data_IF_911504811556
#
_entry.id   IF_911504811556
#
_cell.length_a   1.000
_cell.length_b   1.000
_cell.length_c   1.000
_cell.angle_alpha   90.00
_cell.angle_beta   90.00
_cell.angle_gamma   90.00
#
_symmetry.space_group_name_H-M   'P 1'
#
loop_
_entity.id
_entity.type
_entity.pdbx_description
1 polymer ?
2 polymer ?
3 non-polymer ?
4 non-polymer ?
5 water ?
#
# COMPACT_ATOMS: atom_id res chain seq x y z
N UNK A 1 7.61 -0.42 -22.56
CA UNK A 1 6.48 0.30 -23.14
C UNK A 1 6.87 1.63 -23.78
N UNK A 2 5.90 2.35 -24.34
CA UNK A 2 6.23 3.54 -25.12
C UNK A 2 6.81 4.64 -24.25
N UNK A 3 7.91 5.23 -24.73
CA UNK A 3 8.54 6.28 -23.95
C UNK A 3 7.64 7.51 -23.88
N UNK A 4 7.79 8.28 -22.82
CA UNK A 4 6.93 9.43 -22.59
C UNK A 4 7.30 10.58 -23.53
N UNK A 5 6.31 11.45 -23.79
CA UNK A 5 6.50 12.66 -24.56
C UNK A 5 5.91 13.82 -23.78
N UNK A 6 6.30 15.05 -24.14
CA UNK A 6 5.72 16.20 -23.44
C UNK A 6 4.21 16.23 -23.62
N UNK A 7 3.74 15.92 -24.83
CA UNK A 7 2.30 15.99 -25.05
C UNK A 7 1.56 14.95 -24.24
N UNK A 8 2.14 13.75 -24.12
CA UNK A 8 1.51 12.72 -23.29
C UNK A 8 1.36 13.22 -21.86
N UNK A 9 2.41 13.86 -21.35
CA UNK A 9 2.42 14.29 -19.95
C UNK A 9 1.49 15.47 -19.75
N UNK A 10 1.44 16.39 -20.72
CA UNK A 10 0.49 17.49 -20.63
C UNK A 10 -0.95 16.99 -20.53
N UNK A 11 -1.31 16.02 -21.38
CA UNK A 11 -2.66 15.48 -21.30
C UNK A 11 -2.90 14.75 -19.99
N UNK A 12 -1.86 14.07 -19.49
CA UNK A 12 -2.02 13.30 -18.26
C UNK A 12 -2.33 14.22 -17.09
N UNK A 13 -1.65 15.37 -17.01
CA UNK A 13 -1.71 16.21 -15.81
C UNK A 13 -2.64 17.39 -15.94
N UNK A 14 -3.22 17.64 -17.12
CA UNK A 14 -4.11 18.79 -17.22
C UNK A 14 -5.38 18.60 -16.40
N UNK A 15 -5.97 19.72 -15.99
CA UNK A 15 -7.25 19.67 -15.28
C UNK A 15 -7.11 18.95 -13.95
N UNK A 16 -7.91 17.89 -13.78
CA UNK A 16 -7.88 17.11 -12.55
C UNK A 16 -6.67 16.19 -12.43
N UNK A 17 -5.91 15.99 -13.50
CA UNK A 17 -4.72 15.15 -13.41
C UNK A 17 -5.02 13.75 -12.91
N UNK A 18 -4.17 13.25 -12.01
CA UNK A 18 -4.25 11.88 -11.52
C UNK A 18 -4.28 11.91 -10.01
N UNK A 19 -4.73 10.80 -9.40
CA UNK A 19 -4.79 10.74 -7.94
C UNK A 19 -4.45 9.35 -7.41
N UNK A 20 -3.94 9.34 -6.19
CA UNK A 20 -3.46 8.13 -5.54
C UNK A 20 -4.01 8.07 -4.13
N UNK A 21 -4.35 6.85 -3.67
CA UNK A 21 -4.75 6.66 -2.28
C UNK A 21 -3.55 6.64 -1.36
N UNK A 22 -3.68 7.32 -0.23
CA UNK A 22 -2.57 7.45 0.71
C UNK A 22 -3.11 7.80 2.08
N UNK A 23 -2.18 7.96 3.02
CA UNK A 23 -2.46 8.50 4.35
C UNK A 23 -1.40 9.55 4.62
N UNK A 24 -1.78 10.57 5.38
CA UNK A 24 -0.86 11.65 5.73
C UNK A 24 -0.11 11.25 7.00
N UNK A 25 1.21 11.05 6.89
CA UNK A 25 1.97 10.71 8.09
C UNK A 25 2.09 11.95 8.98
N UNK A 26 2.38 13.09 8.38
CA UNK A 26 2.54 14.30 9.15
C UNK A 26 3.09 15.40 8.29
N UNK A 27 3.17 16.58 8.90
CA UNK A 27 3.74 17.77 8.27
C UNK A 27 4.75 18.36 9.25
N UNK A 28 5.95 18.68 8.76
CA UNK A 28 7.04 19.14 9.60
C UNK A 28 7.63 20.43 9.04
N UNK A 29 7.82 21.45 9.89
CA UNK A 29 8.64 22.59 9.45
C UNK A 29 10.08 22.14 9.25
N UNK A 30 10.70 22.55 8.14
CA UNK A 30 12.09 22.21 7.88
C UNK A 30 12.88 23.45 7.49
N UNK A 31 14.21 23.43 7.65
CA UNK A 31 15.00 24.66 7.47
C UNK A 31 15.28 25.02 6.03
N UNK A 32 15.27 24.06 5.11
CA UNK A 32 15.74 24.31 3.75
C UNK A 32 14.74 23.81 2.72
N UNK A 33 14.91 24.33 1.50
CA UNK A 33 13.99 23.95 0.43
C UNK A 33 14.24 22.54 -0.07
N UNK A 34 15.43 21.99 0.16
CA UNK A 34 15.75 20.70 -0.45
C UNK A 34 16.74 19.95 0.42
N UNK A 35 16.90 18.67 0.12
CA UNK A 35 17.94 17.85 0.75
C UNK A 35 17.46 16.47 1.13
N UNK A 36 18.20 15.44 0.71
CA UNK A 36 17.84 14.07 1.09
C UNK A 36 17.95 13.88 2.59
N UNK A 37 19.04 14.32 3.20
CA UNK A 37 19.24 14.07 4.62
C UNK A 37 18.21 14.84 5.44
N UNK A 38 18.00 16.11 5.12
CA UNK A 38 16.97 16.88 5.81
C UNK A 38 15.61 16.18 5.72
N UNK A 39 15.24 15.72 4.53
CA UNK A 39 13.95 15.09 4.35
C UNK A 39 13.84 13.79 5.14
N UNK A 40 14.89 12.96 5.12
CA UNK A 40 14.80 11.71 5.84
C UNK A 40 14.73 11.95 7.34
N UNK A 41 15.47 12.95 7.84
CA UNK A 41 15.36 13.26 9.27
C UNK A 41 13.93 13.66 9.62
N UNK A 42 13.28 14.42 8.75
CA UNK A 42 11.90 14.78 8.97
C UNK A 42 10.98 13.57 8.89
N UNK A 43 11.16 12.72 7.87
CA UNK A 43 10.37 11.50 7.76
C UNK A 43 10.47 10.66 9.05
N UNK A 44 11.68 10.49 9.57
CA UNK A 44 11.87 9.68 10.76
C UNK A 44 11.18 10.30 11.97
N UNK A 45 11.31 11.61 12.15
CA UNK A 45 10.61 12.30 13.24
C UNK A 45 9.10 12.09 13.13
N UNK A 46 8.54 12.32 11.94
CA UNK A 46 7.11 12.22 11.78
C UNK A 46 6.63 10.78 11.95
N UNK A 47 7.43 9.81 11.49
CA UNK A 47 7.05 8.42 11.71
C UNK A 47 7.13 8.04 13.18
N UNK A 48 8.14 8.53 13.90
CA UNK A 48 8.16 8.33 15.34
C UNK A 48 6.93 8.90 16.01
N UNK A 49 6.53 10.11 15.59
CA UNK A 49 5.34 10.73 16.18
C UNK A 49 4.09 9.93 15.83
N UNK A 50 3.98 9.46 14.58
CA UNK A 50 2.83 8.65 14.22
C UNK A 50 2.80 7.35 15.00
N UNK A 51 3.96 6.78 15.30
CA UNK A 51 3.98 5.52 16.03
C UNK A 51 3.51 5.74 17.47
N UNK A 52 3.92 6.86 18.08
CA UNK A 52 3.42 7.18 19.41
C UNK A 52 1.91 7.40 19.38
N UNK A 53 1.43 8.11 18.38
CA UNK A 53 0.00 8.31 18.25
C UNK A 53 -0.74 7.00 18.09
N UNK A 54 -0.18 6.10 17.27
CA UNK A 54 -0.79 4.78 17.01
C UNK A 54 -0.94 4.01 18.34
N UNK A 55 0.06 4.10 19.21
CA UNK A 55 0.01 3.42 20.49
C UNK A 55 -1.09 3.96 21.39
N UNK A 56 -1.58 5.16 21.11
CA UNK A 56 -2.72 5.75 21.80
C UNK A 56 -4.01 5.64 20.99
N UNK A 57 -4.07 4.73 20.03
CA UNK A 57 -5.27 4.54 19.25
C UNK A 57 -5.51 5.54 18.14
N UNK A 58 -4.51 6.35 17.80
CA UNK A 58 -4.67 7.30 16.72
C UNK A 58 -4.47 6.59 15.38
N UNK A 59 -5.09 7.14 14.35
CA UNK A 59 -4.90 6.64 12.99
C UNK A 59 -4.49 7.80 12.10
N UNK A 60 -3.65 7.51 11.11
CA UNK A 60 -3.32 8.52 10.12
C UNK A 60 -4.53 8.82 9.25
N UNK A 61 -4.64 10.08 8.84
CA UNK A 61 -5.79 10.51 8.04
C UNK A 61 -5.72 9.89 6.65
N UNK A 62 -6.86 9.32 6.20
CA UNK A 62 -6.92 8.74 4.85
C UNK A 62 -7.16 9.83 3.82
N UNK A 63 -6.31 9.86 2.77
CA UNK A 63 -6.31 10.98 1.81
C UNK A 63 -6.23 10.45 0.38
N UNK A 64 -6.51 11.37 -0.56
CA UNK A 64 -6.08 11.29 -1.94
C UNK A 64 -4.93 12.26 -2.13
N UNK A 65 -3.89 11.84 -2.83
CA UNK A 65 -2.85 12.74 -3.30
C UNK A 65 -3.16 13.01 -4.76
N UNK A 66 -3.53 14.25 -5.08
CA UNK A 66 -3.92 14.61 -6.44
C UNK A 66 -2.77 15.36 -7.08
N UNK A 67 -2.37 14.95 -8.29
CA UNK A 67 -1.21 15.51 -8.97
C UNK A 67 -1.65 16.03 -10.33
N UNK A 68 -1.37 17.31 -10.61
CA UNK A 68 -1.88 17.92 -11.84
C UNK A 68 -1.03 19.15 -12.16
N UNK A 69 -1.34 19.82 -13.28
CA UNK A 69 -0.59 21.02 -13.60
C UNK A 69 -0.78 22.10 -12.53
N UNK A 70 -1.81 21.96 -11.69
CA UNK A 70 -2.06 22.87 -10.57
C UNK A 70 -1.23 22.53 -9.33
N UNK A 71 -0.40 21.49 -9.37
CA UNK A 71 0.42 21.16 -8.22
C UNK A 71 -0.09 19.94 -7.48
N UNK A 72 0.10 19.88 -6.16
CA UNK A 72 -0.33 18.74 -5.36
C UNK A 72 -1.49 19.18 -4.49
N UNK A 73 -2.56 18.39 -4.49
CA UNK A 73 -3.69 18.62 -3.59
C UNK A 73 -3.78 17.43 -2.66
N UNK A 74 -3.92 17.70 -1.37
CA UNK A 74 -4.19 16.66 -0.38
C UNK A 74 -5.68 16.72 -0.09
N UNK A 75 -6.40 15.64 -0.38
CA UNK A 75 -7.85 15.63 -0.31
C UNK A 75 -8.28 14.63 0.75
N UNK A 76 -9.14 15.06 1.66
CA UNK A 76 -9.63 14.14 2.67
C UNK A 76 -10.51 13.09 2.00
N UNK A 77 -10.22 11.82 2.25
CA UNK A 77 -10.94 10.77 1.52
C UNK A 77 -12.42 10.74 1.92
N UNK A 78 -12.69 10.86 3.22
CA UNK A 78 -14.08 10.73 3.73
C UNK A 78 -14.96 11.83 3.15
N UNK A 79 -14.56 13.09 3.30
CA UNK A 79 -15.37 14.23 2.93
C UNK A 79 -15.09 14.77 1.53
N UNK A 80 -13.93 14.48 0.95
CA UNK A 80 -13.59 15.10 -0.31
C UNK A 80 -13.11 16.53 -0.26
N UNK A 81 -12.87 17.08 0.93
CA UNK A 81 -12.42 18.47 1.05
C UNK A 81 -10.92 18.57 0.77
N UNK A 82 -10.50 19.61 0.06
CA UNK A 82 -9.09 19.89 -0.17
C UNK A 82 -8.47 20.48 1.10
N UNK A 83 -7.63 19.70 1.78
CA UNK A 83 -7.02 20.12 3.03
C UNK A 83 -5.74 20.91 2.83
N UNK A 84 -5.02 20.65 1.74
CA UNK A 84 -3.75 21.30 1.45
C UNK A 84 -3.60 21.37 -0.05
N UNK A 85 -3.02 22.46 -0.53
CA UNK A 85 -2.82 22.64 -1.96
C UNK A 85 -1.56 23.45 -2.19
N UNK A 86 -0.64 22.93 -2.99
CA UNK A 86 0.56 23.68 -3.29
C UNK A 86 0.74 23.67 -4.80
N UNK A 87 0.85 24.84 -5.44
CA UNK A 87 1.17 24.89 -6.87
C UNK A 87 2.56 24.37 -7.15
N UNK A 88 2.79 24.02 -8.42
CA UNK A 88 4.09 23.49 -8.81
C UNK A 88 5.22 24.41 -8.36
N UNK A 89 5.07 25.72 -8.54
CA UNK A 89 6.22 26.57 -8.25
C UNK A 89 6.43 26.83 -6.77
N UNK A 90 5.66 26.17 -5.89
CA UNK A 90 5.93 26.22 -4.47
C UNK A 90 6.32 24.86 -3.91
N UNK A 91 6.52 23.86 -4.76
CA UNK A 91 7.04 22.57 -4.34
C UNK A 91 8.53 22.54 -4.70
N UNK A 92 9.39 22.32 -3.71
CA UNK A 92 10.82 22.47 -3.96
C UNK A 92 11.59 21.16 -4.08
N UNK A 93 11.14 20.06 -3.49
CA UNK A 93 11.95 18.86 -3.43
C UNK A 93 11.03 17.66 -3.26
N UNK A 94 11.34 16.54 -3.96
CA UNK A 94 10.64 15.28 -3.75
C UNK A 94 11.60 14.29 -3.11
N UNK A 95 11.18 13.67 -2.01
CA UNK A 95 12.06 12.76 -1.28
C UNK A 95 11.53 11.34 -1.38
N UNK A 96 12.41 10.40 -1.68
CA UNK A 96 12.10 9.00 -1.47
C UNK A 96 12.47 8.60 -0.04
N UNK A 97 11.97 7.45 0.40
CA UNK A 97 12.25 6.91 1.74
C UNK A 97 12.97 5.58 1.55
N UNK A 98 14.28 5.57 1.81
CA UNK A 98 15.04 4.34 1.59
C UNK A 98 14.58 3.22 2.52
N UNK A 99 13.86 3.54 3.60
CA UNK A 99 13.42 2.50 4.51
C UNK A 99 12.04 1.93 4.19
N UNK A 100 11.33 2.48 3.21
CA UNK A 100 9.90 2.16 3.10
C UNK A 100 9.47 2.38 1.66
N UNK A 101 9.19 1.29 0.92
CA UNK A 101 8.72 1.43 -0.45
C UNK A 101 7.31 2.01 -0.54
N UNK A 102 6.63 2.20 0.58
CA UNK A 102 5.31 2.81 0.57
C UNK A 102 5.28 4.15 1.29
N UNK A 103 6.36 4.91 1.21
CA UNK A 103 6.40 6.26 1.75
C UNK A 103 7.25 7.13 0.86
N UNK A 104 6.90 8.41 0.84
CA UNK A 104 7.72 9.44 0.23
C UNK A 104 7.30 10.73 0.89
N UNK A 105 7.97 11.81 0.51
CA UNK A 105 7.48 13.10 0.97
C UNK A 105 7.88 14.21 0.03
N UNK A 106 7.38 15.41 0.30
CA UNK A 106 7.78 16.54 -0.52
C UNK A 106 7.95 17.75 0.36
N UNK A 107 8.91 18.60 0.00
CA UNK A 107 9.11 19.88 0.68
C UNK A 107 8.35 20.92 -0.12
N UNK A 108 7.61 21.78 0.57
CA UNK A 108 6.87 22.81 -0.14
C UNK A 108 6.68 24.01 0.76
N UNK A 109 6.30 25.12 0.13
CA UNK A 109 6.17 26.37 0.83
C UNK A 109 7.08 27.41 0.22
N UNK A 110 6.75 28.69 0.42
CA UNK A 110 7.62 29.76 0.01
C UNK A 110 8.78 29.97 0.97
N UNK A 111 9.57 31.00 0.68
CA UNK A 111 10.80 31.22 1.43
C UNK A 111 10.54 31.36 2.93
N UNK A 112 11.40 30.76 3.73
CA UNK A 112 11.28 30.79 5.18
C UNK A 112 10.14 29.96 5.74
N UNK A 113 9.42 29.23 4.89
CA UNK A 113 8.21 28.51 5.28
C UNK A 113 8.23 27.12 4.66
N UNK A 114 9.42 26.56 4.52
CA UNK A 114 9.56 25.21 3.97
C UNK A 114 8.93 24.20 4.91
N UNK A 115 8.16 23.26 4.36
CA UNK A 115 7.54 22.24 5.18
C UNK A 115 7.68 20.91 4.47
N UNK A 116 7.88 19.85 5.24
CA UNK A 116 7.96 18.50 4.68
C UNK A 116 6.63 17.79 4.93
N UNK A 117 5.98 17.36 3.85
CA UNK A 117 4.75 16.58 3.92
C UNK A 117 5.14 15.13 3.71
N UNK A 118 4.91 14.28 4.73
CA UNK A 118 5.28 12.86 4.70
C UNK A 118 4.03 12.03 4.40
N UNK A 119 4.11 11.18 3.37
CA UNK A 119 2.95 10.48 2.83
C UNK A 119 3.21 8.97 2.89
N UNK A 120 2.21 8.22 3.39
CA UNK A 120 2.22 6.76 3.33
C UNK A 120 1.28 6.33 2.21
N UNK A 121 1.82 5.79 1.13
CA UNK A 121 0.97 5.42 0.00
C UNK A 121 0.32 4.06 0.24
N UNK A 122 -0.86 3.88 -0.35
CA UNK A 122 -1.53 2.58 -0.25
C UNK A 122 -0.82 1.50 -1.05
N UNK A 123 -0.43 1.82 -2.28
CA UNK A 123 0.44 0.95 -3.07
C UNK A 123 1.89 1.44 -2.96
N UNK A 124 2.76 0.97 -3.85
CA UNK A 124 4.13 1.47 -3.90
C UNK A 124 4.16 2.97 -4.17
N UNK A 125 5.11 3.66 -3.53
CA UNK A 125 5.22 5.10 -3.73
C UNK A 125 5.84 5.46 -5.08
N UNK A 126 6.68 4.59 -5.65
CA UNK A 126 7.45 4.94 -6.83
C UNK A 126 6.62 5.50 -7.98
N UNK A 127 5.47 4.94 -8.34
CA UNK A 127 4.73 5.51 -9.49
C UNK A 127 4.29 6.93 -9.24
N UNK A 128 3.92 7.24 -8.01
CA UNK A 128 3.59 8.62 -7.66
C UNK A 128 4.83 9.50 -7.75
N UNK A 129 5.95 9.03 -7.20
CA UNK A 129 7.18 9.81 -7.24
C UNK A 129 7.56 10.11 -8.68
N UNK A 130 7.43 9.10 -9.54
CA UNK A 130 7.78 9.31 -10.95
C UNK A 130 6.82 10.28 -11.61
N UNK A 131 5.51 10.22 -11.25
CA UNK A 131 4.58 11.21 -11.79
C UNK A 131 5.03 12.63 -11.42
N UNK A 132 5.48 12.83 -10.18
CA UNK A 132 5.96 14.15 -9.80
C UNK A 132 7.20 14.56 -10.60
N UNK A 133 8.14 13.64 -10.79
CA UNK A 133 9.30 13.95 -11.62
C UNK A 133 8.87 14.37 -13.02
N UNK A 134 7.91 13.64 -13.60
CA UNK A 134 7.44 13.92 -14.96
C UNK A 134 6.67 15.24 -15.02
N UNK A 135 5.85 15.50 -14.02
CA UNK A 135 5.12 16.77 -13.95
C UNK A 135 6.09 17.94 -13.98
N UNK A 136 7.11 17.90 -13.14
CA UNK A 136 8.04 19.02 -13.09
C UNK A 136 8.84 19.11 -14.37
N UNK A 137 9.18 17.96 -14.95
CA UNK A 137 10.00 17.96 -16.17
C UNK A 137 9.20 18.53 -17.34
N UNK A 138 7.94 18.14 -17.50
CA UNK A 138 7.22 18.63 -18.66
C UNK A 138 6.98 20.14 -18.54
N UNK A 139 6.66 20.61 -17.33
CA UNK A 139 6.47 22.06 -17.16
C UNK A 139 7.76 22.80 -17.46
N UNK A 140 8.89 22.27 -17.01
CA UNK A 140 10.18 22.86 -17.30
C UNK A 140 10.47 22.83 -18.80
N UNK A 141 10.23 21.67 -19.43
CA UNK A 141 10.48 21.51 -20.87
C UNK A 141 9.68 22.52 -21.68
N UNK A 142 8.39 22.64 -21.39
CA UNK A 142 7.54 23.53 -22.17
C UNK A 142 8.01 24.97 -22.01
N UNK A 143 8.31 25.38 -20.78
CA UNK A 143 8.83 26.71 -20.54
C UNK A 143 10.08 26.95 -21.37
N UNK A 144 11.04 26.02 -21.30
CA UNK A 144 12.32 26.23 -21.97
C UNK A 144 12.15 26.32 -23.49
N UNK A 145 11.28 25.46 -24.05
CA UNK A 145 11.04 25.53 -25.49
C UNK A 145 10.37 26.84 -25.89
N UNK A 146 9.48 27.37 -25.05
CA UNK A 146 8.93 28.69 -25.32
C UNK A 146 10.04 29.74 -25.30
N UNK A 147 10.92 29.69 -24.30
CA UNK A 147 11.98 30.69 -24.20
C UNK A 147 12.95 30.61 -25.37
N UNK A 148 13.33 29.40 -25.79
CA UNK A 148 14.27 29.27 -26.90
C UNK A 148 13.67 29.80 -28.20
N UNK A 149 12.38 29.58 -28.41
CA UNK A 149 11.78 30.04 -29.65
C UNK A 149 11.54 31.54 -29.67
N UNK A 150 11.32 32.16 -28.50
CA UNK A 150 11.16 33.61 -28.51
C UNK A 150 12.49 34.32 -28.67
N UNK A 151 13.59 33.65 -28.33
CA UNK A 151 14.91 34.19 -28.66
C UNK A 151 15.48 33.44 -29.87
N UNK B 1 -11.15 -36.19 8.59
CA UNK B 1 -11.62 -35.26 9.60
C UNK B 1 -13.12 -35.32 9.80
N UNK B 2 -13.67 -34.38 10.57
CA UNK B 2 -15.12 -34.37 10.81
C UNK B 2 -15.87 -33.90 9.57
N UNK B 3 -17.17 -34.18 9.57
CA UNK B 3 -18.03 -33.72 8.46
C UNK B 3 -18.12 -32.21 8.48
N UNK B 4 -17.73 -31.58 7.37
CA UNK B 4 -17.73 -30.12 7.30
C UNK B 4 -19.09 -29.63 6.80
N UNK B 5 -20.09 -29.83 7.65
CA UNK B 5 -21.40 -29.26 7.41
C UNK B 5 -21.33 -27.76 7.51
N UNK B 6 -22.34 -27.09 6.91
CA UNK B 6 -22.40 -25.64 7.04
C UNK B 6 -22.46 -25.23 8.51
N UNK B 7 -23.21 -25.98 9.32
CA UNK B 7 -23.30 -25.64 10.75
C UNK B 7 -21.94 -25.76 11.45
N UNK B 8 -21.19 -26.80 11.11
CA UNK B 8 -19.83 -26.97 11.66
C UNK B 8 -18.96 -25.78 11.28
N UNK B 9 -19.00 -25.38 10.01
CA UNK B 9 -18.11 -24.32 9.54
C UNK B 9 -18.55 -22.97 10.09
N UNK B 10 -19.87 -22.75 10.21
CA UNK B 10 -20.30 -21.50 10.81
C UNK B 10 -19.90 -21.43 12.28
N UNK B 11 -20.02 -22.55 12.99
CA UNK B 11 -19.56 -22.58 14.39
C UNK B 11 -18.07 -22.23 14.46
N UNK B 12 -17.29 -22.76 13.53
CA UNK B 12 -15.84 -22.60 13.54
C UNK B 12 -15.43 -21.15 13.30
N UNK B 13 -16.09 -20.48 12.35
CA UNK B 13 -15.59 -19.19 11.91
C UNK B 13 -16.36 -18.01 12.47
N UNK B 14 -17.50 -18.22 13.10
CA UNK B 14 -18.23 -17.07 13.65
C UNK B 14 -17.43 -16.40 14.76
N UNK B 15 -17.75 -15.13 15.00
CA UNK B 15 -17.09 -14.38 16.05
C UNK B 15 -15.59 -14.26 15.83
N UNK B 16 -14.83 -14.63 16.85
CA UNK B 16 -13.37 -14.59 16.75
C UNK B 16 -12.81 -15.63 15.79
N UNK B 17 -13.58 -16.65 15.41
CA UNK B 17 -13.04 -17.68 14.51
C UNK B 17 -11.82 -18.38 15.08
N UNK B 18 -10.85 -18.63 14.21
CA UNK B 18 -9.67 -19.42 14.56
C UNK B 18 -8.43 -18.57 14.36
N UNK B 19 -7.34 -18.94 15.04
CA UNK B 19 -6.09 -18.23 14.80
C UNK B 19 -4.89 -19.16 14.82
N UNK B 20 -3.92 -18.83 13.98
CA UNK B 20 -2.71 -19.63 13.78
C UNK B 20 -1.48 -18.77 14.01
N UNK B 21 -0.49 -19.33 14.70
CA UNK B 21 0.82 -18.70 14.78
C UNK B 21 1.51 -18.78 13.44
N UNK B 22 2.15 -17.69 13.06
CA UNK B 22 2.85 -17.64 11.78
C UNK B 22 3.84 -16.50 11.85
N UNK B 23 4.53 -16.27 10.74
CA UNK B 23 5.41 -15.13 10.57
C UNK B 23 5.10 -14.48 9.23
N UNK B 24 5.21 -13.17 9.18
CA UNK B 24 4.94 -12.45 7.95
C UNK B 24 6.20 -12.43 7.09
N UNK B 25 6.13 -13.06 5.91
CA UNK B 25 7.25 -12.96 4.98
C UNK B 25 7.31 -11.56 4.38
N UNK B 26 6.17 -11.01 3.99
CA UNK B 26 6.18 -9.70 3.37
C UNK B 26 4.83 -9.39 2.77
N UNK B 27 4.73 -8.18 2.25
CA UNK B 27 3.51 -7.69 1.59
C UNK B 27 3.93 -7.05 0.29
N UNK B 28 3.37 -7.53 -0.83
CA UNK B 28 3.71 -7.04 -2.15
C UNK B 28 2.51 -6.36 -2.79
N UNK B 29 2.76 -5.42 -3.67
CA UNK B 29 1.68 -4.92 -4.53
C UNK B 29 1.72 -5.70 -5.83
N UNK B 30 0.57 -6.18 -6.29
CA UNK B 30 0.53 -7.06 -7.47
C UNK B 30 -0.46 -6.54 -8.50
N UNK B 31 -0.30 -6.90 -9.79
CA UNK B 31 -1.09 -6.22 -10.84
C UNK B 31 -2.52 -6.70 -10.96
N UNK B 32 -2.83 -7.90 -10.47
CA UNK B 32 -4.14 -8.50 -10.72
C UNK B 32 -4.65 -9.16 -9.46
N UNK B 33 -5.92 -9.57 -9.49
CA UNK B 33 -6.55 -10.13 -8.31
C UNK B 33 -6.27 -11.61 -8.10
N UNK B 34 -5.63 -12.29 -9.04
CA UNK B 34 -5.64 -13.75 -8.98
C UNK B 34 -4.47 -14.31 -9.77
N UNK B 35 -4.16 -15.57 -9.47
CA UNK B 35 -3.31 -16.33 -10.34
C UNK B 35 -2.19 -17.02 -9.59
N UNK B 36 -2.05 -18.32 -9.82
CA UNK B 36 -0.92 -19.08 -9.28
C UNK B 36 0.41 -18.45 -9.65
N UNK B 37 0.61 -18.15 -10.93
CA UNK B 37 1.90 -17.64 -11.40
C UNK B 37 2.17 -16.24 -10.85
N UNK B 38 1.18 -15.36 -10.93
CA UNK B 38 1.35 -14.02 -10.36
C UNK B 38 1.70 -14.09 -8.87
N UNK B 39 1.00 -14.97 -8.15
CA UNK B 39 1.25 -15.09 -6.72
C UNK B 39 2.63 -15.68 -6.45
N UNK B 40 3.05 -16.65 -7.25
CA UNK B 40 4.36 -17.22 -7.02
C UNK B 40 5.46 -16.22 -7.37
N UNK B 41 5.28 -15.41 -8.43
CA UNK B 41 6.23 -14.35 -8.73
C UNK B 41 6.40 -13.43 -7.53
N UNK B 42 5.29 -13.10 -6.88
CA UNK B 42 5.32 -12.24 -5.69
C UNK B 42 5.98 -12.91 -4.51
N UNK B 43 5.61 -14.17 -4.26
CA UNK B 43 6.25 -14.92 -3.19
C UNK B 43 7.77 -14.95 -3.39
N UNK B 44 8.21 -15.21 -4.62
CA UNK B 44 9.65 -15.32 -4.87
C UNK B 44 10.34 -13.98 -4.65
N UNK B 45 9.72 -12.90 -5.10
CA UNK B 45 10.27 -11.57 -4.86
C UNK B 45 10.35 -11.28 -3.37
N UNK B 46 9.27 -11.57 -2.64
CA UNK B 46 9.27 -11.28 -1.21
C UNK B 46 10.28 -12.15 -0.46
N UNK B 47 10.46 -13.40 -0.88
CA UNK B 47 11.45 -14.27 -0.25
C UNK B 47 12.86 -13.84 -0.61
N UNK B 48 13.06 -13.37 -1.84
CA UNK B 48 14.34 -12.76 -2.17
C UNK B 48 14.63 -11.55 -1.30
N UNK B 49 13.63 -10.69 -1.11
CA UNK B 49 13.82 -9.53 -0.25
C UNK B 49 14.12 -9.95 1.19
N UNK B 50 13.41 -10.97 1.68
CA UNK B 50 13.64 -11.43 3.05
C UNK B 50 15.03 -12.05 3.19
N UNK B 51 15.49 -12.79 2.18
CA UNK B 51 16.83 -13.38 2.24
C UNK B 51 17.90 -12.31 2.28
N UNK B 52 17.73 -11.24 1.49
CA UNK B 52 18.69 -10.15 1.52
C UNK B 52 18.66 -9.44 2.87
N UNK B 53 17.47 -9.25 3.42
CA UNK B 53 17.37 -8.62 4.73
C UNK B 53 17.89 -9.51 5.84
N UNK B 54 17.51 -10.80 5.80
CA UNK B 54 17.99 -11.76 6.80
C UNK B 54 19.48 -11.64 7.00
N UNK B 55 20.24 -11.69 5.90
CA UNK B 55 21.69 -11.59 5.94
C UNK B 55 22.15 -10.27 6.53
N UNK B 56 21.32 -9.24 6.54
CA UNK B 56 21.58 -8.02 7.29
C UNK B 56 21.00 -8.09 8.69
N UNK B 57 20.63 -9.29 9.15
CA UNK B 57 20.14 -9.49 10.50
C UNK B 57 18.64 -9.66 10.64
N UNK B 58 17.87 -9.31 9.60
CA UNK B 58 16.42 -9.15 9.72
C UNK B 58 15.74 -10.40 10.28
N UNK B 59 14.72 -10.17 11.12
CA UNK B 59 13.85 -11.20 11.70
C UNK B 59 12.43 -10.98 11.21
N UNK B 60 11.73 -12.07 10.86
CA UNK B 60 10.34 -11.95 10.45
C UNK B 60 9.42 -11.70 11.65
N UNK B 61 8.40 -10.87 11.44
CA UNK B 61 7.48 -10.51 12.51
C UNK B 61 6.60 -11.71 12.91
N UNK B 62 6.50 -11.96 14.21
CA UNK B 62 5.66 -13.04 14.74
C UNK B 62 4.22 -12.55 14.82
N UNK B 63 3.30 -13.27 14.19
CA UNK B 63 1.93 -12.81 14.02
C UNK B 63 0.96 -13.93 14.39
N UNK B 64 -0.30 -13.56 14.60
CA UNK B 64 -1.43 -14.47 14.51
C UNK B 64 -2.10 -14.22 13.17
N UNK B 65 -2.45 -15.29 12.46
CA UNK B 65 -3.35 -15.21 11.31
C UNK B 65 -4.73 -15.61 11.82
N UNK B 66 -5.64 -14.66 11.88
CA UNK B 66 -6.97 -14.90 12.45
C UNK B 66 -7.97 -15.03 11.30
N UNK B 67 -8.71 -16.14 11.27
CA UNK B 67 -9.61 -16.45 10.15
C UNK B 67 -11.01 -16.56 10.71
N UNK B 68 -11.93 -15.74 10.20
CA UNK B 68 -13.29 -15.73 10.75
C UNK B 68 -14.26 -15.26 9.66
N UNK B 69 -15.54 -15.22 10.01
CA UNK B 69 -16.52 -14.65 9.07
C UNK B 69 -16.21 -13.20 8.74
N UNK B 70 -15.39 -12.54 9.56
CA UNK B 70 -14.96 -11.16 9.34
C UNK B 70 -13.76 -11.08 8.41
N UNK B 71 -13.24 -12.20 7.94
CA UNK B 71 -12.13 -12.18 7.01
C UNK B 71 -10.81 -12.61 7.63
N UNK B 72 -9.71 -12.01 7.18
CA UNK B 72 -8.39 -12.32 7.73
C UNK B 72 -7.85 -11.11 8.47
N UNK B 73 -7.39 -11.33 9.70
CA UNK B 73 -6.73 -10.30 10.47
C UNK B 73 -5.31 -10.77 10.71
N UNK B 74 -4.34 -9.89 10.52
CA UNK B 74 -2.96 -10.15 10.87
C UNK B 74 -2.72 -9.41 12.18
N UNK B 75 -2.41 -10.15 13.25
CA UNK B 75 -2.31 -9.59 14.59
C UNK B 75 -0.88 -9.74 15.10
N UNK B 76 -0.32 -8.67 15.62
CA UNK B 76 1.02 -8.77 16.18
C UNK B 76 0.98 -9.66 17.41
N UNK B 77 1.86 -10.67 17.47
CA UNK B 77 1.78 -11.62 18.56
C UNK B 77 2.06 -10.95 19.89
N UNK B 78 3.15 -10.17 19.97
CA UNK B 78 3.60 -9.67 21.27
C UNK B 78 2.66 -8.59 21.81
N UNK B 79 2.14 -7.71 20.95
CA UNK B 79 1.31 -6.61 21.40
C UNK B 79 -0.19 -6.85 21.21
N UNK B 80 -0.59 -7.86 20.42
CA UNK B 80 -2.00 -8.05 20.19
C UNK B 80 -2.68 -7.02 19.30
N UNK B 81 -1.92 -6.08 18.72
CA UNK B 81 -2.50 -5.06 17.86
C UNK B 81 -2.85 -5.68 16.51
N UNK B 82 -4.03 -5.35 15.99
CA UNK B 82 -4.44 -5.74 14.65
C UNK B 82 -3.66 -4.89 13.64
N UNK B 83 -2.75 -5.52 12.89
CA UNK B 83 -1.92 -4.79 11.93
C UNK B 83 -2.57 -4.66 10.56
N UNK B 84 -3.31 -5.68 10.12
CA UNK B 84 -3.98 -5.69 8.83
C UNK B 84 -5.27 -6.46 9.00
N UNK B 85 -6.28 -6.04 8.25
CA UNK B 85 -7.59 -6.71 8.32
C UNK B 85 -8.24 -6.57 6.95
N UNK B 86 -8.73 -7.68 6.39
CA UNK B 86 -9.39 -7.70 5.10
C UNK B 86 -10.66 -8.52 5.22
N UNK B 87 -11.82 -7.94 4.94
CA UNK B 87 -13.04 -8.72 4.95
C UNK B 87 -13.04 -9.75 3.83
N UNK B 88 -13.91 -10.75 3.99
CA UNK B 88 -13.98 -11.85 3.03
C UNK B 88 -14.19 -11.31 1.61
N UNK B 89 -15.06 -10.29 1.47
CA UNK B 89 -15.35 -9.86 0.10
C UNK B 89 -14.25 -9.02 -0.52
N UNK B 90 -13.15 -8.78 0.20
CA UNK B 90 -11.98 -8.13 -0.38
C UNK B 90 -10.79 -9.08 -0.54
N UNK B 91 -10.95 -10.37 -0.28
CA UNK B 91 -9.88 -11.33 -0.49
C UNK B 91 -10.20 -12.05 -1.80
N UNK B 92 -9.31 -11.97 -2.77
CA UNK B 92 -9.66 -12.51 -4.07
C UNK B 92 -9.07 -13.89 -4.36
N UNK B 93 -7.93 -14.24 -3.77
CA UNK B 93 -7.23 -15.43 -4.22
C UNK B 93 -6.35 -15.97 -3.08
N UNK B 94 -6.37 -17.28 -2.89
CA UNK B 94 -5.47 -17.92 -1.93
C UNK B 94 -4.47 -18.72 -2.73
N UNK B 95 -3.16 -18.50 -2.46
CA UNK B 95 -2.10 -19.14 -3.21
C UNK B 95 -1.37 -20.15 -2.34
N UNK B 96 -1.12 -21.32 -2.90
CA UNK B 96 -0.19 -22.27 -2.33
C UNK B 96 1.23 -21.96 -2.84
N UNK B 97 2.23 -22.50 -2.15
CA UNK B 97 3.62 -22.29 -2.56
C UNK B 97 4.20 -23.66 -2.88
N UNK B 98 4.36 -23.96 -4.17
CA UNK B 98 4.85 -25.28 -4.55
C UNK B 98 6.29 -25.51 -4.10
N UNK B 99 7.02 -24.46 -3.72
CA UNK B 99 8.41 -24.62 -3.29
C UNK B 99 8.55 -24.78 -1.78
N UNK B 100 7.46 -24.68 -1.02
CA UNK B 100 7.56 -24.51 0.43
C UNK B 100 6.23 -24.90 1.07
N UNK B 101 6.15 -26.10 1.67
CA UNK B 101 4.88 -26.46 2.28
C UNK B 101 4.63 -25.77 3.62
N UNK B 102 5.52 -24.86 4.05
CA UNK B 102 5.29 -24.01 5.20
C UNK B 102 5.05 -22.55 4.80
N UNK B 103 4.61 -22.30 3.58
CA UNK B 103 4.28 -20.94 3.18
C UNK B 103 3.01 -20.95 2.33
N UNK B 104 2.31 -19.83 2.35
CA UNK B 104 1.17 -19.60 1.46
C UNK B 104 0.96 -18.10 1.39
N UNK B 105 0.00 -17.67 0.57
CA UNK B 105 -0.28 -16.25 0.58
C UNK B 105 -1.70 -15.99 0.16
N UNK B 106 -2.11 -14.73 0.28
CA UNK B 106 -3.42 -14.35 -0.25
C UNK B 106 -3.34 -13.00 -0.93
N UNK B 107 -4.15 -12.86 -1.98
CA UNK B 107 -4.30 -11.59 -2.69
C UNK B 107 -5.54 -10.91 -2.14
N UNK B 108 -5.42 -9.62 -1.81
CA UNK B 108 -6.56 -8.93 -1.26
C UNK B 108 -6.49 -7.47 -1.67
N UNK B 109 -7.64 -6.80 -1.53
CA UNK B 109 -7.76 -5.41 -1.94
C UNK B 109 -8.81 -5.26 -3.01
N UNK B 110 -9.39 -4.06 -3.16
CA UNK B 110 -10.28 -3.79 -4.27
C UNK B 110 -9.51 -3.58 -5.56
N UNK B 111 -10.25 -3.28 -6.64
CA UNK B 111 -9.63 -3.05 -7.97
C UNK B 111 -8.53 -1.98 -7.86
N UNK B 112 -7.43 -2.18 -8.59
CA UNK B 112 -6.33 -1.25 -8.60
C UNK B 112 -5.56 -1.20 -7.31
N UNK B 113 -5.91 -2.02 -6.32
CA UNK B 113 -5.24 -2.01 -5.04
C UNK B 113 -4.95 -3.43 -4.55
N UNK B 114 -4.58 -4.31 -5.49
CA UNK B 114 -4.31 -5.69 -5.12
C UNK B 114 -2.96 -5.82 -4.42
N UNK B 115 -2.94 -6.56 -3.32
CA UNK B 115 -1.72 -6.81 -2.56
C UNK B 115 -1.64 -8.30 -2.30
N UNK B 116 -0.41 -8.81 -2.21
CA UNK B 116 -0.17 -10.20 -1.86
C UNK B 116 0.48 -10.23 -0.48
N UNK B 117 -0.18 -10.89 0.46
CA UNK B 117 0.36 -11.13 1.78
C UNK B 117 0.98 -12.52 1.81
N UNK B 118 2.29 -12.60 2.08
CA UNK B 118 3.01 -13.86 2.11
C UNK B 118 3.29 -14.26 3.55
N UNK B 119 2.93 -15.50 3.91
CA UNK B 119 2.90 -15.97 5.29
C UNK B 119 3.76 -17.23 5.41
N UNK B 120 4.59 -17.27 6.46
CA UNK B 120 5.37 -18.47 6.80
C UNK B 120 4.76 -19.10 8.04
N UNK B 121 4.37 -20.36 7.95
CA UNK B 121 3.73 -21.02 9.10
C UNK B 121 4.72 -21.91 9.83
N UNK B 122 4.43 -22.17 11.11
CA UNK B 122 5.33 -22.95 11.93
C UNK B 122 5.45 -24.39 11.46
N UNK B 123 4.33 -25.07 11.34
CA UNK B 123 4.27 -26.33 10.63
C UNK B 123 3.52 -26.11 9.31
N UNK B 124 2.93 -27.19 8.78
CA UNK B 124 2.31 -27.17 7.47
C UNK B 124 1.31 -26.03 7.30
N UNK B 125 1.42 -25.33 6.17
CA UNK B 125 0.46 -24.29 5.84
C UNK B 125 -0.87 -24.86 5.40
N UNK B 126 -0.90 -26.10 4.90
CA UNK B 126 -2.14 -26.61 4.29
C UNK B 126 -3.38 -26.49 5.18
N UNK B 127 -3.34 -26.77 6.49
CA UNK B 127 -4.57 -26.62 7.29
C UNK B 127 -5.11 -25.21 7.31
N UNK B 128 -4.24 -24.20 7.28
CA UNK B 128 -4.73 -22.83 7.19
C UNK B 128 -5.40 -22.61 5.84
N UNK B 129 -4.73 -23.06 4.78
CA UNK B 129 -5.26 -22.87 3.43
C UNK B 129 -6.62 -23.54 3.32
N UNK B 130 -6.73 -24.76 3.85
CA UNK B 130 -8.03 -25.46 3.82
C UNK B 130 -9.09 -24.71 4.62
N UNK B 131 -8.71 -24.15 5.78
CA UNK B 131 -9.68 -23.34 6.51
C UNK B 131 -10.19 -22.18 5.66
N UNK B 132 -9.31 -21.53 4.89
CA UNK B 132 -9.76 -20.43 4.05
C UNK B 132 -10.69 -20.93 2.94
N UNK B 133 -10.36 -22.08 2.36
CA UNK B 133 -11.25 -22.67 1.35
C UNK B 133 -12.63 -22.91 1.95
N UNK B 134 -12.67 -23.47 3.17
CA UNK B 134 -13.93 -23.78 3.83
C UNK B 134 -14.69 -22.51 4.21
N UNK B 135 -13.96 -21.50 4.68
CA UNK B 135 -14.56 -20.21 5.02
C UNK B 135 -15.30 -19.63 3.83
N UNK B 136 -14.64 -19.61 2.67
CA UNK B 136 -15.27 -19.01 1.49
C UNK B 136 -16.45 -19.85 1.04
N UNK B 137 -16.34 -21.17 1.15
CA UNK B 137 -17.41 -22.06 0.73
C UNK B 137 -18.66 -21.86 1.58
N UNK B 138 -18.50 -21.82 2.90
CA UNK B 138 -19.69 -21.74 3.75
C UNK B 138 -20.36 -20.38 3.60
N UNK B 139 -19.57 -19.31 3.45
CA UNK B 139 -20.17 -18.01 3.24
C UNK B 139 -20.96 -18.00 1.94
N UNK B 140 -20.40 -18.60 0.88
CA UNK B 140 -21.14 -18.64 -0.38
C UNK B 140 -22.41 -19.50 -0.25
N UNK B 141 -22.28 -20.69 0.35
CA UNK B 141 -23.43 -21.57 0.52
C UNK B 141 -24.57 -20.88 1.24
N UNK B 142 -24.25 -20.22 2.34
CA UNK B 142 -25.27 -19.64 3.19
C UNK B 142 -25.94 -18.47 2.49
N UNK B 143 -25.15 -17.63 1.84
CA UNK B 143 -25.73 -16.51 1.11
C UNK B 143 -26.61 -17.02 -0.03
N UNK B 144 -26.20 -18.11 -0.69
CA UNK B 144 -27.05 -18.70 -1.72
C UNK B 144 -28.40 -19.10 -1.13
N UNK B 145 -28.38 -19.93 -0.08
CA UNK B 145 -29.62 -20.36 0.55
C UNK B 145 -30.45 -19.18 1.05
N UNK B 146 -29.78 -18.17 1.61
CA UNK B 146 -30.49 -16.94 1.96
C UNK B 146 -31.21 -16.36 0.75
N UNK B 147 -30.53 -16.24 -0.37
CA UNK B 147 -31.13 -15.62 -1.55
C UNK B 147 -32.24 -16.48 -2.12
N UNK B 148 -32.08 -17.78 -1.97
CA UNK B 148 -33.12 -18.72 -2.41
C UNK B 148 -34.40 -18.39 -1.66
N UNK B 149 -34.37 -18.41 -0.32
CA UNK B 149 -35.56 -18.23 0.49
C UNK B 149 -36.14 -16.83 0.35
N UNK B 150 -35.29 -15.82 0.18
CA UNK B 150 -35.80 -14.48 -0.11
C UNK B 150 -36.03 -14.33 -1.61
C UNK C 1 16.47 5.58 -7.01
N UNK C 2 17.25 6.26 -6.18
CA UNK C 2 17.29 5.94 -4.73
C UNK C 2 17.18 7.25 -3.93
N UNK C 3 17.73 8.34 -4.47
CA UNK C 3 17.70 9.65 -3.79
C UNK C 3 16.47 10.45 -4.27
N UNK C 4 16.30 11.67 -3.76
CA UNK C 4 15.23 12.52 -4.20
C UNK C 4 15.68 13.46 -5.28
N UNK C 5 14.84 14.46 -5.57
CA UNK C 5 15.17 15.36 -6.66
C UNK C 5 14.52 16.72 -6.47
N UNK C 6 15.21 17.74 -6.99
CA UNK C 6 14.75 19.11 -6.98
C UNK C 6 13.63 19.33 -8.00
N UNK C 7 12.77 20.30 -7.71
CA UNK C 7 11.85 20.81 -8.72
C UNK C 7 12.49 22.03 -9.38
N UNK C 8 12.89 21.96 -10.64
CA UNK C 8 13.50 23.15 -11.27
C UNK C 8 12.55 24.31 -11.45
N UNK C 9 11.23 24.12 -11.25
CA UNK C 9 10.25 25.18 -11.38
C UNK C 9 10.01 25.93 -10.08
N UNK C 10 10.67 25.52 -8.98
CA UNK C 10 10.40 26.13 -7.67
C UNK C 10 10.79 27.60 -7.64
N UNK C 11 9.93 28.42 -7.08
CA UNK C 11 10.19 29.85 -6.91
C UNK C 11 9.94 30.22 -5.46
N UNK C 12 10.99 30.48 -4.66
CA UNK C 12 10.77 30.73 -3.23
C UNK C 12 10.02 32.01 -2.91
N UNK C 13 10.09 33.03 -3.77
CA UNK C 13 9.51 34.30 -3.33
C UNK C 13 8.02 34.37 -3.69
N UNK C 14 7.24 34.90 -2.74
CA UNK C 14 5.78 34.88 -2.81
C UNK C 14 5.24 36.21 -3.33
C UNK D 1 -6.79 -23.74 -12.53
N UNK D 2 -6.84 -23.81 -11.20
CA UNK D 2 -5.76 -23.24 -10.38
C UNK D 2 -5.38 -24.19 -9.25
N UNK D 3 -4.10 -24.14 -8.86
CA UNK D 3 -3.62 -24.88 -7.70
C UNK D 3 -3.96 -24.16 -6.40
N UNK D 4 -3.91 -22.83 -6.39
CA UNK D 4 -4.58 -22.04 -5.38
C UNK D 4 -6.06 -22.02 -5.66
N UNK D 5 -6.75 -21.02 -5.12
CA UNK D 5 -8.17 -20.93 -5.47
C UNK D 5 -8.71 -19.51 -5.36
N UNK D 6 -9.70 -19.25 -6.17
CA UNK D 6 -10.40 -17.97 -6.16
C UNK D 6 -11.48 -17.95 -5.09
N UNK D 7 -11.75 -16.76 -4.58
CA UNK D 7 -12.84 -16.53 -3.65
C UNK D 7 -14.12 -16.21 -4.42
N UNK D 8 -15.15 -17.07 -4.37
CA UNK D 8 -16.39 -16.74 -5.10
C UNK D 8 -17.12 -15.55 -4.52
N UNK D 9 -16.78 -15.10 -3.31
CA UNK D 9 -17.40 -13.95 -2.69
C UNK D 9 -16.70 -12.64 -2.97
N UNK D 10 -15.62 -12.65 -3.76
CA UNK D 10 -14.81 -11.45 -3.93
C UNK D 10 -15.63 -10.38 -4.65
N UNK D 11 -15.55 -9.15 -4.15
CA UNK D 11 -16.21 -7.99 -4.73
C UNK D 11 -15.18 -6.89 -4.97
N UNK D 12 -14.68 -6.75 -6.21
CA UNK D 12 -13.63 -5.75 -6.46
C UNK D 12 -14.11 -4.33 -6.26
N UNK D 13 -15.39 -4.06 -6.46
CA UNK D 13 -15.95 -2.72 -6.36
C UNK D 13 -16.72 -2.55 -5.06
X LIG E 1 9.23 0.57 -23.11
X LIG F 1 14.57 28.82 1.83
X LIG G 1 -8.33 2.20 16.22
X LIG H 1 5.90 26.59 12.36
X LIG I 1 18.91 -10.41 15.52
X LIG J 1 -7.59 -5.13 -10.84
#
# INVERSE_FOLDING_TARGET
GPEKTDEYLLARFKGDGVKYKAKLIGIDDVPDARGDKMSQDSMMKLKGMAAAGRSQGQHKQRIWVNISLSGIKIIDEKTGVIEHEHPVNKISFIARDVTDNRAFGYVCGGEGQHQFFAIKTGQQAEPLVVDLKDLFQVIYNVKKKEEEKKKIEEASKAVEN
GPEKTDEYLLARFKGDGVKYKAKLIGIDDVPDARGDKMSQDSMMKLKGMAAAGRSQGQHKQRIWVNISLSGIKIIDEKTGVIEHEHPVNKISFIARDVTDNRAFGYVCGGEGQHQFFAIKTGQQAEPLVVDLKDLFQVIYNVKKKEEEKKKIEEASKAVEN
XQNGFDNPNYQPQENMQA
XQNGFDNPNYQPQENMQA
NI NI
NI NI
NI NI
MG MG
NI NI
MG MG
#
